data_IF_968124517640
#
_entry.id   IF_968124517640
#
_cell.length_a   1.000
_cell.length_b   1.000
_cell.length_c   1.000
_cell.angle_alpha   90.00
_cell.angle_beta   90.00
_cell.angle_gamma   90.00
#
_symmetry.space_group_name_H-M   'P 1'
#
loop_
_entity.id
_entity.type
_entity.pdbx_description
1 polymer ?
#
# COMPACT_ATOMS: atom_id res chain seq x y z
N UNK A 1 20.69 11.56 15.93
CA UNK A 1 20.70 12.08 14.81
C UNK A 1 21.55 13.15 14.02
N UNK A 2 21.60 13.63 12.62
CA UNK A 2 22.66 14.41 12.76
C UNK A 2 21.73 14.67 11.04
N UNK A 3 21.14 15.95 10.97
CA UNK A 3 20.44 16.20 9.21
C UNK A 3 21.07 17.70 9.23
N UNK A 4 21.83 17.92 7.66
CA UNK A 4 22.47 18.88 7.09
C UNK A 4 21.65 20.20 6.88
N UNK A 5 20.05 19.90 6.67
CA UNK A 5 19.06 20.68 6.18
C UNK A 5 18.63 21.00 7.44
N UNK A 6 18.40 22.60 7.03
CA UNK A 6 17.14 23.33 8.45
C UNK A 6 16.09 22.41 8.91
N UNK A 7 15.80 21.52 8.24
CA UNK A 7 14.66 20.45 8.73
C UNK A 7 14.82 19.18 8.39
N UNK A 8 14.17 18.63 9.36
CA UNK A 8 14.07 16.64 9.26
C UNK A 8 13.38 16.43 8.86
N UNK A 9 13.48 15.08 8.18
CA UNK A 9 12.90 14.34 7.58
C UNK A 9 13.24 13.67 5.38
N UNK A 10 14.10 14.28 5.47
CA UNK A 10 14.83 13.33 4.31
C UNK A 10 13.94 13.30 3.25
N UNK A 11 13.75 12.68 2.41
CA UNK A 11 12.25 12.36 1.62
C UNK A 11 10.77 12.51 1.95
N UNK A 12 10.64 12.45 3.13
CA UNK A 12 9.60 13.07 4.05
C UNK A 12 8.69 13.60 4.51
N UNK A 13 9.62 14.89 3.84
CA UNK A 13 9.58 16.32 3.72
C UNK A 13 8.27 16.90 3.31
N UNK A 14 7.82 18.14 3.58
CA UNK A 14 7.09 18.99 2.67
C UNK A 14 7.39 20.39 2.28
N UNK A 15 6.95 20.94 1.69
CA UNK A 15 7.12 22.72 1.26
C UNK A 15 5.78 23.05 0.78
N UNK A 16 6.22 24.14 1.05
CA UNK A 16 5.16 25.82 0.59
C UNK A 16 5.76 26.00 -0.13
N UNK A 17 4.39 25.71 -1.21
CA UNK A 17 4.97 26.26 -2.65
C UNK A 17 3.64 27.08 -2.81
N UNK A 18 3.48 28.87 -3.18
CA UNK A 18 2.13 29.46 -3.82
C UNK A 18 0.79 29.05 -2.91
N UNK A 19 1.83 28.92 -1.92
CA UNK A 19 0.46 29.03 -0.83
C UNK A 19 -0.29 27.93 -0.45
N UNK A 20 0.40 26.69 -1.18
CA UNK A 20 0.39 25.12 -1.43
C UNK A 20 1.14 24.49 -0.48
N UNK A 21 0.75 23.24 0.98
CA UNK A 21 2.17 22.53 1.02
C UNK A 21 1.82 21.32 0.43
N UNK A 22 2.70 21.31 -0.50
CA UNK A 22 3.17 20.17 -1.49
C UNK A 22 4.18 19.18 -0.52
N UNK A 23 3.85 17.83 -1.21
CA UNK A 23 5.11 16.63 -0.17
C UNK A 23 6.29 16.04 -1.38
N UNK A 24 7.18 16.31 -0.91
CA UNK A 24 8.27 16.20 -1.54
C UNK A 24 8.19 14.70 -2.26
N UNK A 25 8.14 13.53 -1.47
CA UNK A 25 7.80 12.33 -1.69
C UNK A 25 6.79 11.77 -0.65
N UNK A 26 6.65 10.14 -0.40
CA UNK A 26 6.27 9.19 0.37
C UNK A 26 4.70 9.80 0.39
N UNK A 27 3.77 9.68 -0.33
CA UNK A 27 2.72 10.63 0.03
C UNK A 27 1.48 9.35 0.69
N UNK A 28 1.66 8.47 1.08
CA UNK A 28 0.60 6.95 1.20
C UNK A 28 1.55 6.79 2.60
N UNK A 29 1.23 6.73 3.67
CA UNK A 29 1.68 6.40 5.05
C UNK A 29 0.77 4.88 5.32
N UNK A 30 0.91 4.44 4.25
CA UNK A 30 -0.04 2.74 4.35
C UNK A 30 0.58 2.23 5.57
N UNK A 31 1.96 1.49 5.65
CA UNK A 31 2.50 0.65 6.67
C UNK A 31 2.49 1.57 8.11
N UNK A 32 3.14 2.99 7.94
CA UNK A 32 3.11 3.46 9.19
C UNK A 32 1.96 3.82 10.09
N UNK A 33 1.32 3.95 9.63
CA UNK A 33 -0.31 4.05 10.43
C UNK A 33 -1.24 2.55 10.66
N UNK A 34 -0.55 1.43 9.81
CA UNK A 34 -1.06 0.26 9.97
C UNK A 34 -0.84 -0.17 11.10
N UNK A 35 1.05 -0.53 11.38
CA UNK A 35 1.42 -0.56 12.21
C UNK A 35 1.73 -0.33 13.81
N UNK A 36 0.55 0.55 14.05
CA UNK A 36 0.68 1.21 15.54
C UNK A 36 2.32 1.73 16.10
N UNK A 37 3.13 2.25 15.08
CA UNK A 37 4.30 3.16 15.44
C UNK A 37 3.61 4.62 16.40
N UNK A 38 2.76 5.43 15.54
CA UNK A 38 2.06 6.83 15.70
C UNK A 38 1.91 6.52 17.02
N UNK A 39 0.77 5.33 17.25
CA UNK A 39 0.23 5.30 18.62
C UNK A 39 1.29 4.65 19.61
N UNK A 40 2.32 4.00 19.70
CA UNK A 40 3.06 3.64 20.57
C UNK A 40 4.27 4.72 20.79
N UNK A 41 4.12 5.76 20.05
CA UNK A 41 5.34 6.87 20.03
C UNK A 41 4.33 7.93 20.73
N UNK A 42 2.89 7.84 20.69
CA UNK A 42 2.14 8.84 21.09
C UNK A 42 2.11 10.26 20.10
N UNK A 43 2.55 10.08 19.17
CA UNK A 43 2.74 11.19 17.70
C UNK A 43 1.44 12.07 17.92
N UNK A 44 0.28 12.18 18.22
CA UNK A 44 -0.59 12.78 18.22
C UNK A 44 -0.34 13.81 19.10
N UNK A 45 -0.09 13.51 20.71
CA UNK A 45 0.50 14.36 21.44
C UNK A 45 1.41 15.66 20.94
N UNK A 46 2.57 15.38 19.66
CA UNK A 46 3.29 15.75 19.43
C UNK A 46 2.98 16.52 18.09
N UNK A 47 1.49 16.77 17.79
CA UNK A 47 0.79 17.03 16.93
C UNK A 47 0.58 16.22 15.27
N UNK A 48 0.60 15.10 15.15
CA UNK A 48 0.54 14.20 14.29
C UNK A 48 -0.87 13.99 13.99
N UNK A 49 -1.41 14.60 12.76
CA UNK A 49 -2.81 14.33 12.78
C UNK A 49 -3.72 13.91 11.00
N UNK A 50 -4.05 12.87 11.17
CA UNK A 50 -4.04 12.59 10.01
C UNK A 50 -5.74 12.60 9.50
N UNK A 51 -5.96 12.96 8.58
CA UNK A 51 -7.17 12.86 7.72
C UNK A 51 -7.39 11.64 6.78
N UNK A 52 -8.17 11.07 7.12
CA UNK A 52 -8.71 9.38 6.71
C UNK A 52 -9.28 9.48 5.15
N UNK A 53 -8.51 8.49 4.34
CA UNK A 53 -8.78 8.43 2.84
C UNK A 53 -9.32 7.34 2.13
N UNK A 54 -10.82 7.77 1.77
CA UNK A 54 -11.51 6.51 1.45
C UNK A 54 -12.46 7.43 -0.06
N UNK A 55 -12.08 7.23 -1.63
CA UNK A 55 -11.83 5.59 -1.46
C UNK A 55 -10.08 5.90 -1.55
N UNK A 56 -9.61 5.01 -1.44
CA UNK A 56 -8.02 4.97 -1.26
C UNK A 56 -7.21 5.56 -2.10
N UNK A 57 -7.65 4.87 -3.26
CA UNK A 57 -7.29 5.22 -4.28
C UNK A 57 -8.21 5.60 -5.85
N UNK A 58 -7.71 6.28 -6.47
CA UNK A 58 -8.35 6.86 -7.83
C UNK A 58 -7.59 6.54 -9.21
N UNK A 59 -7.86 5.70 -10.00
CA UNK A 59 -7.40 5.12 -11.09
C UNK A 59 -7.78 5.85 -12.31
N UNK A 60 -7.33 6.45 -13.15
CA UNK A 60 -7.90 7.14 -14.79
C UNK A 60 -7.16 6.48 -15.77
N UNK A 61 -7.83 6.15 -17.22
CA UNK A 61 -7.72 6.12 -18.72
C UNK A 61 -7.29 7.36 -19.13
N UNK A 62 -6.26 7.48 -20.13
CA UNK A 62 -6.33 8.52 -20.53
C UNK A 62 -6.51 8.34 -22.24
N UNK A 63 -7.30 6.78 -22.60
CA UNK A 63 -8.14 6.81 -24.11
C UNK A 63 -9.16 7.00 -23.70
N UNK A 64 -10.15 6.74 -22.35
CA UNK A 64 -11.40 7.01 -22.64
C UNK A 64 -11.88 7.73 -21.80
N UNK A 65 -10.70 8.49 -20.87
CA UNK A 65 -11.40 9.16 -19.40
C UNK A 65 -11.87 8.66 -18.31
N UNK A 66 -12.29 7.42 -18.15
CA UNK A 66 -12.50 6.85 -17.45
C UNK A 66 -11.53 6.96 -15.94
N UNK A 67 -12.78 7.26 -15.03
CA UNK A 67 -12.10 7.46 -13.44
C UNK A 67 -12.73 6.57 -12.36
N UNK A 68 -12.18 5.60 -11.66
CA UNK A 68 -12.45 4.58 -11.28
C UNK A 68 -11.96 4.50 -10.05
N UNK A 69 -12.35 4.42 -8.49
CA UNK A 69 -12.12 4.50 -7.42
C UNK A 69 -12.22 3.05 -6.83
N UNK A 70 -10.88 2.98 -5.95
CA UNK A 70 -10.42 1.68 -4.88
C UNK A 70 -11.15 1.87 -3.99
N UNK A 71 -11.80 1.50 -3.18
CA UNK A 71 -12.25 1.63 -1.28
C UNK A 71 -11.32 0.43 -0.34
N UNK A 72 -11.52 1.04 0.31
CA UNK A 72 -10.92 0.33 1.83
C UNK A 72 -12.13 -1.46 1.79
N UNK A 73 -13.15 -0.97 1.45
CA UNK A 73 -14.26 -2.25 1.86
C UNK A 73 -14.14 -2.77 0.29
N UNK A 74 -14.25 -3.84 0.71
CA UNK A 74 -13.59 -5.07 -0.95
C UNK A 74 -15.42 -4.79 -1.07
N UNK A 75 -16.69 -4.90 -0.81
CA UNK A 75 -17.79 -4.75 -1.34
C UNK A 75 -18.12 -3.81 -2.36
N UNK A 76 -17.57 -2.16 -1.71
CA UNK A 76 -17.68 -1.43 -2.37
C UNK A 76 -17.05 -1.32 -3.76
N UNK A 77 -15.59 -2.15 -3.69
CA UNK A 77 -14.52 -2.13 -4.93
C UNK A 77 -15.05 -2.87 -6.00
N UNK A 78 -15.63 -3.95 -5.30
CA UNK A 78 -16.10 -4.92 -5.81
C UNK A 78 -17.29 -4.48 -7.16
N UNK A 79 -18.05 -3.93 -6.42
CA UNK A 79 -19.47 -3.14 -7.36
C UNK A 79 -18.83 -2.07 -8.22
N UNK A 80 -17.32 -1.16 -7.92
CA UNK A 80 -17.02 -0.95 -8.86
C UNK A 80 -16.50 -1.22 -10.43
N UNK A 81 -15.52 -2.42 -9.83
CA UNK A 81 -15.17 -3.50 -10.78
C UNK A 81 -16.25 -4.01 -11.51
N UNK A 82 -17.47 -4.21 -11.01
CA UNK A 82 -18.88 -4.62 -11.63
C UNK A 82 -19.44 -3.97 -12.50
N UNK A 83 -19.15 -2.68 -12.29
CA UNK A 83 -19.46 -1.43 -13.07
C UNK A 83 -18.43 -1.15 -14.01
N UNK A 84 -17.64 -1.03 -14.48
CA UNK A 84 -16.57 -1.35 -15.22
C UNK A 84 -15.85 -1.73 -15.95
N UNK A 85 -16.00 -3.13 -15.17
CA UNK A 85 -14.96 -4.03 -15.97
C UNK A 85 -15.50 -5.44 -15.36
N UNK A 86 -16.92 -5.58 -15.86
CA UNK A 86 -17.54 -6.99 -15.60
C UNK A 86 -17.09 -8.44 -15.46
N UNK A 87 -16.21 -8.36 -16.44
CA UNK A 87 -15.26 -9.53 -17.27
C UNK A 87 -14.39 -9.82 -16.17
N UNK A 88 -14.04 -9.13 -15.12
CA UNK A 88 -12.68 -8.92 -14.27
C UNK A 88 -13.43 -9.42 -12.64
N UNK A 89 -14.53 -9.50 -12.53
CA UNK A 89 -14.98 -9.45 -10.86
C UNK A 89 -14.73 -11.00 -10.58
N UNK A 90 -14.92 -11.90 -11.26
CA UNK A 90 -13.67 -13.23 -10.63
C UNK A 90 -12.69 -13.16 -10.52
N UNK A 91 -12.06 -12.63 -11.31
CA UNK A 91 -10.42 -12.51 -11.23
C UNK A 91 -9.92 -11.44 -10.28
N UNK A 92 -10.85 -10.96 -9.94
CA UNK A 92 -10.45 -9.72 -8.70
C UNK A 92 -11.05 -10.28 -6.87
N UNK A 93 -11.86 -11.16 -7.06
CA UNK A 93 -12.51 -12.23 -6.19
C UNK A 93 -11.42 -13.49 -6.27
N UNK A 94 -10.57 -14.05 -7.33
CA UNK A 94 -9.81 -14.96 -7.16
C UNK A 94 -8.21 -14.17 -6.50
N UNK A 95 -8.08 -12.89 -7.14
CA UNK A 95 -6.94 -12.63 -6.47
C UNK A 95 -6.75 -12.21 -5.48
N UNK A 96 -8.09 -11.67 -4.19
CA UNK A 96 -8.23 -11.67 -3.12
C UNK A 96 -8.42 -12.66 -2.50
N UNK A 97 -8.59 -13.75 -2.53
CA UNK A 97 -8.56 -15.13 -1.89
C UNK A 97 -7.14 -15.37 -1.53
N UNK A 98 -6.39 -15.10 -3.01
CA UNK A 98 -5.28 -15.68 -2.79
C UNK A 98 -4.09 -14.58 -2.15
N UNK A 99 -4.38 -12.80 -2.11
CA UNK A 99 -3.48 -11.65 -1.71
C UNK A 99 -3.60 -11.38 -0.39
N UNK A 100 -5.28 -11.47 0.05
CA UNK A 100 -5.56 -10.86 1.53
C UNK A 100 -4.64 -12.01 2.10
N UNK A 101 -4.29 -12.92 2.56
CA UNK A 101 -4.08 -13.93 3.42
C UNK A 101 -2.37 -13.60 3.41
N UNK A 102 -1.47 -13.32 2.31
CA UNK A 102 -0.33 -12.48 2.43
C UNK A 102 -0.19 -11.51 2.81
N UNK A 103 -1.32 -10.54 2.55
CA UNK A 103 -1.04 -8.99 2.71
C UNK A 103 -1.26 -8.87 4.16
N UNK A 104 -1.87 -10.06 4.99
CA UNK A 104 -2.28 -9.70 6.41
C UNK A 104 -1.35 -10.30 6.91
N UNK A 105 -0.51 -11.08 6.32
CA UNK A 105 1.01 -12.08 7.23
C UNK A 105 1.74 -10.75 7.28
N UNK A 106 1.82 -9.95 6.03
CA UNK A 106 3.20 -9.11 5.80
C UNK A 106 2.37 -8.02 6.80
N UNK A 107 1.12 -7.19 7.03
CA UNK A 107 1.27 -6.50 8.28
C UNK A 107 1.28 -6.80 9.84
N UNK A 108 0.62 -7.97 9.89
CA UNK A 108 1.58 -8.85 11.40
C UNK A 108 2.69 -8.98 11.85
N UNK A 109 3.41 -9.15 10.61
CA UNK A 109 4.97 -9.35 10.80
C UNK A 109 5.42 -7.83 11.37
N UNK A 110 4.84 -6.67 10.37
CA UNK A 110 5.39 -5.27 10.18
C UNK A 110 5.05 -4.75 11.83
N UNK A 111 4.11 -5.24 12.44
CA UNK A 111 3.67 -4.80 13.90
C UNK A 111 4.26 -5.42 14.86
N UNK A 112 5.75 -5.62 14.99
CA UNK A 112 6.20 -6.66 15.91
C UNK A 112 7.56 -6.24 15.40
N UNK A 113 8.28 -6.55 16.03
CA UNK A 113 9.81 -6.58 16.04
C UNK A 113 9.97 -8.45 15.29
N UNK A 114 11.02 -8.52 14.07
CA UNK A 114 10.90 -9.59 13.07
C UNK A 114 11.91 -10.59 14.13
N UNK A 115 11.89 -10.83 14.98
CA UNK A 115 12.41 -12.05 15.68
C UNK A 115 12.10 -13.55 14.71
N UNK A 116 12.85 -14.31 14.71
CA UNK A 116 12.52 -15.75 14.00
C UNK A 116 11.83 -16.58 14.50
N UNK A 117 11.08 -16.07 16.16
CA UNK A 117 10.51 -16.99 17.06
C UNK A 117 8.99 -16.37 16.62
N UNK A 118 8.74 -15.21 16.69
CA UNK A 118 7.62 -14.09 16.06
C UNK A 118 6.95 -15.01 14.73
N UNK A 119 8.16 -14.42 13.58
CA UNK A 119 7.90 -15.42 12.52
C UNK A 119 7.32 -16.50 12.31
N UNK A 120 8.09 -17.63 12.63
CA UNK A 120 7.70 -19.08 13.33
C UNK A 120 6.21 -18.82 13.52
N UNK A 121 5.92 -18.30 14.51
CA UNK A 121 4.39 -18.43 15.11
C UNK A 121 3.46 -17.57 14.76
N UNK A 122 3.77 -17.06 13.80
CA UNK A 122 2.70 -16.28 13.07
C UNK A 122 2.23 -16.93 11.81
N UNK A 123 3.77 -17.79 11.31
CA UNK A 123 3.00 -18.81 10.29
C UNK A 123 2.24 -19.96 10.65
N UNK A 124 2.67 -20.38 12.19
CA UNK A 124 2.24 -21.67 12.38
C UNK A 124 0.41 -21.22 13.32
N UNK A 125 0.30 -19.96 13.86
CA UNK A 125 -0.78 -19.53 13.66
C UNK A 125 -2.30 -19.43 12.84
N UNK A 126 -1.71 -18.84 11.41
CA UNK A 126 -2.37 -19.11 10.80
C UNK A 126 -2.43 -20.46 10.00
N UNK A 127 -2.06 -21.53 10.06
CA UNK A 127 -1.99 -22.56 9.47
C UNK A 127 -1.04 -22.75 7.83
N UNK A 128 0.02 -22.03 7.78
CA UNK A 128 0.46 -21.67 6.63
C UNK A 128 -0.60 -20.94 5.77
N UNK A 129 -1.48 -20.36 5.71
CA UNK A 129 -2.42 -19.92 4.50
C UNK A 129 -1.58 -18.88 4.37
N UNK A 130 -1.46 -18.44 2.66
CA UNK A 130 -0.72 -17.70 2.10
C UNK A 130 0.57 -18.08 1.96
N UNK A 131 1.55 -18.71 2.40
CA UNK A 131 2.62 -19.00 2.40
C UNK A 131 3.65 -19.55 1.40
N UNK A 132 3.10 -20.65 0.45
CA UNK A 132 2.69 -21.39 -0.52
C UNK A 132 2.45 -20.19 -1.61
N UNK A 133 1.78 -19.38 -1.65
CA UNK A 133 1.79 -18.49 -2.49
C UNK A 133 2.54 -17.21 -2.77
N UNK A 134 2.71 -16.89 -1.58
CA UNK A 134 4.12 -15.92 -1.22
C UNK A 134 5.16 -16.51 -1.78
N UNK A 135 5.62 -17.49 -1.24
CA UNK A 135 7.16 -18.38 -1.83
C UNK A 135 6.83 -18.54 -3.59
N UNK A 136 5.48 -18.69 -3.84
CA UNK A 136 5.56 -18.61 -5.62
C UNK A 136 5.64 -17.71 -6.09
N UNK A 137 4.67 -16.36 -5.68
CA UNK A 137 5.20 -15.13 -6.00
C UNK A 137 6.19 -14.10 -6.06
N UNK A 138 7.10 -14.94 -4.97
CA UNK A 138 8.60 -14.41 -5.02
C UNK A 138 9.68 -14.37 -5.66
N UNK A 139 8.82 -15.66 -6.84
CA UNK A 139 10.14 -16.01 -7.80
C UNK A 139 9.32 -15.15 -9.40
N UNK A 140 8.12 -14.65 -9.47
CA UNK A 140 7.71 -14.41 -10.48
C UNK A 140 7.86 -12.73 -10.82
N UNK A 141 7.50 -12.32 -11.35
CA UNK A 141 7.39 -10.62 -11.54
C UNK A 141 6.32 -9.76 -11.54
N UNK A 142 5.96 -8.91 -10.66
CA UNK A 142 4.73 -8.03 -10.80
C UNK A 142 3.34 -8.56 -11.68
N UNK A 143 3.67 -8.24 -12.75
CA UNK A 143 3.21 -8.21 -14.19
C UNK A 143 2.75 -9.43 -14.48
N UNK A 144 3.56 -10.57 -13.53
CA UNK A 144 3.15 -12.27 -14.61
C UNK A 144 2.40 -12.58 -13.20
N UNK A 145 1.91 -11.74 -11.70
CA UNK A 145 0.99 -12.40 -11.24
C UNK A 145 0.05 -11.63 -11.29
N UNK A 146 -0.23 -10.56 -11.61
CA UNK A 146 -1.46 -9.64 -12.00
C UNK A 146 -2.32 -10.16 -13.03
N UNK A 147 -1.47 -10.62 -14.23
CA UNK A 147 -2.04 -11.02 -15.87
C UNK A 147 -2.51 -12.30 -15.10
N UNK A 148 -2.33 -13.44 -14.33
CA UNK A 148 -2.94 -14.50 -13.82
C UNK A 148 -4.57 -14.55 -13.08
N UNK A 149 -5.05 -12.90 -12.86
CA UNK A 149 -6.14 -12.86 -12.66
C UNK A 149 -7.07 -11.48 -13.00
N UNK A 150 -6.45 -11.08 -14.05
CA UNK A 150 -6.62 -10.00 -14.45
C UNK A 150 -6.33 -9.70 -16.19
N UNK A 151 -7.40 -9.33 -17.14
CA UNK A 151 -6.64 -9.39 -18.45
C UNK A 151 -6.82 -7.69 -19.12
N UNK A 152 -7.81 -7.16 -18.27
CA UNK A 152 -7.81 -5.96 -18.52
C UNK A 152 -6.52 -4.97 -17.89
N UNK A 153 -5.39 -4.38 -18.75
CA UNK A 153 -4.45 -3.87 -18.96
C UNK A 153 -5.08 -2.06 -18.14
N UNK A 154 -6.03 -1.84 -17.47
CA UNK A 154 -6.63 -0.89 -17.29
C UNK A 154 -6.97 -0.68 -15.71
N UNK A 155 -6.85 -2.20 -15.26
CA UNK A 155 -6.49 -2.68 -13.45
C UNK A 155 -5.19 -3.38 -13.42
N UNK A 156 -4.40 -3.88 -14.53
CA UNK A 156 -3.23 -4.32 -14.22
C UNK A 156 -2.15 -2.82 -14.13
N UNK A 157 -2.18 -2.00 -14.90
CA UNK A 157 -1.14 -0.67 -15.02
C UNK A 157 -1.49 0.08 -13.56
N UNK A 158 -2.68 0.48 -13.19
CA UNK A 158 -2.33 1.03 -11.76
C UNK A 158 -1.81 0.15 -10.75
N UNK A 159 -1.91 -0.95 -10.70
CA UNK A 159 -1.50 -2.08 -9.40
C UNK A 159 0.58 -2.06 -9.84
N UNK A 160 0.65 -2.04 -10.84
CA UNK A 160 1.92 -2.34 -11.36
C UNK A 160 2.66 -0.58 -11.06
N UNK A 161 2.05 0.23 -11.42
CA UNK A 161 2.55 1.82 -10.89
C UNK A 161 3.03 2.24 -9.44
N UNK A 162 1.85 1.57 -8.77
CA UNK A 162 1.67 2.30 -7.06
C UNK A 162 2.35 0.39 -6.72
N UNK A 163 3.03 -0.36 -7.23
CA UNK A 163 3.52 -1.49 -6.63
C UNK A 163 5.07 -1.65 -7.01
N UNK A 164 6.00 -2.12 -7.82
CA UNK A 164 7.15 -2.56 -7.51
C UNK A 164 7.75 -1.21 -8.24
N UNK A 165 6.68 -0.43 -9.22
CA UNK A 165 7.48 0.90 -9.47
C UNK A 165 8.11 2.20 -9.01
N UNK A 166 7.31 2.44 -7.86
CA UNK A 166 7.34 3.22 -6.57
C UNK A 166 8.89 3.18 -6.18
N UNK A 167 9.44 1.44 -5.92
CA UNK A 167 10.65 1.64 -5.59
C UNK A 167 11.72 1.30 -6.49
N UNK A 168 11.65 2.62 -8.05
CA UNK A 168 12.31 2.06 -9.07
C UNK A 168 12.88 0.87 -9.48
N UNK A 169 11.69 0.15 -9.44
CA UNK A 169 12.05 -1.69 -10.44
C UNK A 169 11.09 -1.82 -11.01
N UNK A 170 11.38 -1.96 -12.43
CA UNK A 170 10.34 -2.78 -13.39
C UNK A 170 9.69 -3.96 -12.63
N UNK A 171 8.58 -3.15 -12.80
CA UNK A 171 7.18 -4.51 -12.53
C UNK A 171 7.19 -6.08 -13.88
N UNK A 172 8.44 -5.93 -14.04
CA UNK A 172 8.62 -6.93 -15.40
C UNK A 172 9.61 -7.65 -14.77
N UNK A 173 10.34 -7.20 -13.75
CA UNK A 173 11.58 -8.30 -13.29
C UNK A 173 11.23 -9.36 -12.51
N UNK A 174 11.90 -10.41 -12.68
CA UNK A 174 11.42 -11.82 -11.65
C UNK A 174 11.93 -11.26 -10.28
N UNK A 175 11.31 -11.53 -8.84
CA UNK A 175 11.50 -11.63 -8.15
C UNK A 175 10.82 -10.55 -7.32
N UNK A 176 9.96 -9.54 -8.55
CA UNK A 176 8.68 -8.28 -8.01
C UNK A 176 7.64 -8.78 -7.60
N UNK A 177 7.15 -10.19 -7.84
CA UNK A 177 5.78 -10.61 -7.92
C UNK A 177 4.95 -10.06 -6.26
N UNK A 178 5.27 -9.65 -5.27
CA UNK A 178 4.63 -9.21 -4.25
C UNK A 178 4.41 -7.85 -4.48
N UNK A 179 5.21 -7.40 -5.49
CA UNK A 179 4.58 -5.85 -5.95
C UNK A 179 3.25 -5.69 -6.01
N UNK A 180 2.48 -7.02 -6.58
CA UNK A 180 1.71 -7.07 -6.92
C UNK A 180 -0.05 -7.41 -5.43
N UNK A 181 0.57 -7.04 -4.71
CA UNK A 181 -0.25 -7.53 -3.63
C UNK A 181 -1.28 -5.65 -2.85
N UNK A 182 -0.78 -4.76 -4.00
CA UNK A 182 -0.75 -3.41 -3.99
C UNK A 182 -2.69 -3.04 -4.00
N UNK A 183 -3.46 -3.79 -4.37
CA UNK A 183 -5.27 -4.12 -3.86
C UNK A 183 -5.23 -4.27 -2.93
N UNK A 184 -4.24 -5.61 -2.69
CA UNK A 184 -5.26 -6.33 -1.06
C UNK A 184 -4.66 -5.55 0.15
N UNK A 185 -3.11 -4.55 0.16
CA UNK A 185 -2.74 -3.54 0.85
C UNK A 185 -3.46 -2.77 0.92
N UNK A 186 -4.16 -2.33 -0.19
CA UNK A 186 -5.49 -1.32 0.58
C UNK A 186 -6.85 -1.56 1.26
N UNK A 187 -7.08 -3.07 1.20
CA UNK A 187 -8.24 -3.39 2.04
C UNK A 187 -7.70 -3.42 3.40
N UNK A 188 -6.77 -4.21 3.85
CA UNK A 188 -6.25 -4.27 5.05
C UNK A 188 -5.71 -3.31 5.61
N UNK A 189 -5.12 -2.27 5.07
CA UNK A 189 -4.71 -0.68 5.49
C UNK A 189 -5.09 0.26 5.82
N UNK A 190 -4.39 1.50 6.96
CA UNK A 190 -5.01 2.17 6.81
C UNK A 190 -4.39 3.29 6.54
N UNK A 191 -5.30 3.84 5.01
CA UNK A 191 -4.91 4.59 4.31
C UNK A 191 -5.00 6.23 4.74
N UNK A 192 -4.36 6.92 4.61
CA UNK A 192 -4.19 8.48 5.30
C UNK A 192 -3.42 9.86 4.79
N UNK A 193 -3.49 10.38 4.47
CA UNK A 193 -2.83 11.65 4.51
C UNK A 193 -2.45 12.52 5.77
N UNK A 194 -1.04 12.92 6.32
CA UNK A 194 -0.60 13.61 7.81
C UNK A 194 -1.46 15.13 6.95
N UNK A 195 -2.41 15.79 8.23
CA UNK A 195 -2.20 17.13 8.09
C UNK A 195 -1.65 18.20 8.16
N UNK A 196 -1.17 18.83 7.06
CA UNK A 196 0.36 19.59 7.41
C UNK A 196 1.39 18.99 6.30
N UNK A 197 1.32 17.56 5.82
CA UNK A 197 1.98 17.26 5.06
C UNK A 197 2.52 16.41 5.69
N UNK A 198 3.19 15.16 4.54
CA UNK A 198 4.05 14.16 5.09
C UNK A 198 5.82 14.47 5.90
N UNK A 199 6.02 15.92 5.77
CA UNK A 199 6.69 16.46 6.65
C UNK A 199 6.69 16.30 8.62
N UNK A 200 5.35 16.17 8.44
CA UNK A 200 4.54 16.37 9.78
C UNK A 200 5.06 14.95 10.35
N UNK A 201 5.36 14.02 10.11
CA UNK A 201 5.65 12.51 10.40
C UNK A 201 7.05 13.09 11.55
N UNK A 202 8.68 13.74 10.74
CA UNK A 202 10.18 13.58 11.16
C UNK A 202 9.11 14.86 12.28
N UNK A 203 8.80 15.81 11.75
CA UNK A 203 8.16 16.98 12.81
C UNK A 203 7.92 16.65 13.96
N UNK A 204 7.10 15.41 14.34
CA UNK A 204 6.59 15.04 15.22
C UNK A 204 7.52 14.24 16.06
N UNK A 205 8.06 13.10 15.60
CA UNK A 205 9.11 12.57 16.09
C UNK A 205 10.32 13.49 16.60
N UNK A 206 10.33 14.91 16.18
CA UNK A 206 11.53 15.46 16.46
C UNK A 206 11.26 16.09 17.83
N UNK A 207 10.25 16.20 18.18
CA UNK A 207 9.20 17.20 19.65
C UNK A 207 9.27 15.98 20.94
#
# INVERSE_FOLDING_TARGET
VIEARSEVGGTASSETFSGVTVNICNCDHLTFRTTGVSEDLDLAKHGLKYLDVDPTQLATSWSDRRIWPHFRDVDKTLDVIKHFFKDEVDGYRAYLRDAMPIAEMIIDAASQPPTRRSLISKVISRRGRGVTTMLRWSKLSSAQVLRKYFKSELLIGPALVTGPTVWGVSPHTPGTGLGALTYAMRHVSKVGRPIGGSGMVPISLRR
#
